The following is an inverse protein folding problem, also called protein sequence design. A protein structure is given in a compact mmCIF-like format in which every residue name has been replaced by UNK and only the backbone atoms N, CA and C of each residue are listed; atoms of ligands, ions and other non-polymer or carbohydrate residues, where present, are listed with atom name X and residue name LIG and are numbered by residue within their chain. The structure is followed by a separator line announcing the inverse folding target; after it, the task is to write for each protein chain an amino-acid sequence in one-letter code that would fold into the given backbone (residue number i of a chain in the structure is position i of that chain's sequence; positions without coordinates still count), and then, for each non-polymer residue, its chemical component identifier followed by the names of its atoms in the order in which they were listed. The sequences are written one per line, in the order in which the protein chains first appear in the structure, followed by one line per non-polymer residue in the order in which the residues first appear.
data_IF_816509031598
#
_entry.id   IF_816509031598
#
_cell.length_a   1.000
_cell.length_b   1.000
_cell.length_c   1.000
_cell.angle_alpha   90.00
_cell.angle_beta   90.00
_cell.angle_gamma   90.00
#
_symmetry.space_group_name_H-M   'P 1'
#
loop_
_entity.id
_entity.type
_entity.pdbx_description
1 polymer ?
#
# COMPACT_ATOMS: atom_id res chain seq x y z
N UNK A 1 -10.90 3.94 -9.40
CA UNK A 1 -10.78 5.30 -8.65
C UNK A 1 -9.43 6.43 -9.38
N UNK A 2 -8.92 6.97 -9.23
CA UNK A 2 -7.37 8.23 -8.88
C UNK A 2 -7.28 8.27 -7.88
N UNK A 3 -5.91 8.26 -7.80
CA UNK A 3 -5.39 8.69 -6.34
C UNK A 3 -5.16 9.48 -6.00
N UNK A 4 -5.79 10.99 -6.41
CA UNK A 4 -5.74 12.72 -5.72
C UNK A 4 -8.02 12.10 -5.44
N UNK A 5 -8.63 11.47 -5.88
CA UNK A 5 -9.97 11.32 -5.13
C UNK A 5 -9.67 10.34 -4.06
N UNK A 6 -9.21 8.72 -4.39
CA UNK A 6 -8.70 8.06 -2.76
C UNK A 6 -8.00 9.04 -2.04
N UNK A 7 -7.28 10.04 -2.22
CA UNK A 7 -6.20 11.05 -1.36
C UNK A 7 -7.68 11.74 -0.15
N UNK A 8 -8.19 12.29 -1.43
CA UNK A 8 -9.27 13.41 -0.27
C UNK A 8 -10.36 12.84 -0.36
N UNK A 9 -11.19 12.00 0.00
CA UNK A 9 -11.40 10.94 0.67
C UNK A 9 -11.15 10.43 1.86
N UNK A 10 -9.91 10.06 2.07
CA UNK A 10 -8.60 9.50 3.16
C UNK A 10 -8.91 10.95 3.82
N UNK A 11 -8.46 11.67 3.37
CA UNK A 11 -8.28 12.94 4.19
C UNK A 11 -9.50 13.43 5.36
N UNK A 12 -10.45 13.53 4.39
CA UNK A 12 -11.71 14.00 4.85
C UNK A 12 -12.43 12.70 6.00
N UNK A 13 -12.16 11.49 6.03
CA UNK A 13 -12.67 10.31 6.62
C UNK A 13 -11.64 10.44 7.79
N UNK A 14 -9.99 10.75 7.68
CA UNK A 14 -9.20 10.85 8.80
C UNK A 14 -9.54 11.89 9.64
N UNK A 15 -9.63 12.88 8.94
CA UNK A 15 -9.84 14.28 9.99
C UNK A 15 -11.23 13.86 10.98
N UNK A 16 -12.41 13.25 10.02
CA UNK A 16 -13.48 12.81 10.96
C UNK A 16 -12.98 11.82 12.34
N UNK A 17 -12.29 11.06 12.07
CA UNK A 17 -11.85 10.34 13.37
C UNK A 17 -10.43 10.38 13.61
N UNK A 18 -9.48 11.58 14.10
CA UNK A 18 -8.44 11.52 14.60
C UNK A 18 -8.06 10.29 15.23
N UNK A 19 -6.60 9.62 14.60
CA UNK A 19 -6.31 8.38 15.85
C UNK A 19 -4.73 8.83 16.30
N UNK A 20 -4.29 8.32 17.15
CA UNK A 20 -3.09 8.67 17.70
C UNK A 20 -1.99 8.25 16.56
N UNK A 21 -1.24 8.46 15.86
CA UNK A 21 -0.27 8.51 14.84
C UNK A 21 0.95 7.85 15.65
N UNK A 22 0.98 6.16 15.55
CA UNK A 22 2.07 5.74 16.27
C UNK A 22 2.87 5.66 15.35
N UNK A 23 4.03 6.05 16.09
CA UNK A 23 5.76 6.37 15.27
C UNK A 23 6.56 5.07 15.45
N UNK A 24 6.04 3.81 14.54
CA UNK A 24 6.73 2.89 15.19
C UNK A 24 8.42 2.53 13.70
N UNK A 25 9.78 2.35 14.21
CA UNK A 25 10.93 2.68 13.59
C UNK A 25 11.57 1.26 13.18
N UNK A 26 10.73 0.40 13.98
CA UNK A 26 11.15 -1.52 14.15
C UNK A 26 10.46 -1.90 12.95
N UNK A 27 10.71 -3.68 13.38
CA UNK A 27 10.50 -4.35 12.43
C UNK A 27 8.97 -4.58 12.71
N UNK A 28 8.25 -4.18 13.84
CA UNK A 28 7.13 -4.06 14.08
C UNK A 28 6.36 -3.39 13.46
N UNK A 29 6.84 -2.50 12.64
CA UNK A 29 6.12 -1.07 11.83
C UNK A 29 4.70 -2.04 11.24
N UNK A 30 5.51 -2.92 10.12
CA UNK A 30 4.51 -3.82 9.13
C UNK A 30 3.21 -4.28 10.06
N UNK A 31 3.19 -5.36 11.54
CA UNK A 31 2.37 -5.76 12.44
C UNK A 31 1.10 -4.40 13.12
N UNK A 32 2.42 -3.22 13.57
CA UNK A 32 1.18 -2.54 13.64
C UNK A 32 0.43 -1.65 12.70
N UNK A 33 0.79 -1.60 11.62
CA UNK A 33 0.28 -1.15 10.37
C UNK A 33 -0.73 -2.02 10.09
N UNK A 34 -0.51 -3.34 9.75
CA UNK A 34 -1.35 -4.53 9.91
C UNK A 34 -2.78 -3.74 10.73
N UNK A 35 -2.37 -4.10 12.11
CA UNK A 35 -3.36 -4.11 12.72
C UNK A 35 -4.09 -2.90 12.67
N UNK A 36 -3.28 -1.34 12.44
CA UNK A 36 -4.53 -0.13 12.29
C UNK A 36 -5.40 -0.62 10.99
N UNK A 37 -4.43 -1.16 10.03
CA UNK A 37 -5.86 -0.82 8.48
C UNK A 37 -6.48 -2.13 9.19
N UNK A 38 -6.63 -3.12 9.79
CA UNK A 38 -7.37 -4.20 9.84
C UNK A 38 -8.61 -3.37 10.57
N UNK A 39 -8.31 -2.74 11.86
CA UNK A 39 -9.43 -1.91 12.64
C UNK A 39 -10.16 -0.84 11.53
N UNK A 40 -9.52 0.15 10.47
CA UNK A 40 -9.88 1.01 9.65
C UNK A 40 -10.57 0.29 8.24
N UNK A 41 -10.44 -1.10 8.40
CA UNK A 41 -11.20 -2.17 7.05
C UNK A 41 -12.42 -2.58 8.05
N UNK A 42 -12.25 -2.65 8.80
CA UNK A 42 -13.22 -3.01 10.02
C UNK A 42 -14.59 -1.83 10.13
N UNK A 43 -13.98 -0.95 10.71
CA UNK A 43 -14.80 0.20 10.31
C UNK A 43 -15.91 0.92 8.96
N UNK A 44 -15.23 0.54 8.22
CA UNK A 44 -15.51 0.88 6.47
C UNK A 44 -16.12 -0.03 6.30
N UNK A 45 -16.34 -1.41 6.58
CA UNK A 45 -17.23 -2.17 6.14
C UNK A 45 -17.99 -3.56 7.45
N UNK A 46 -18.32 -2.65 8.38
CA UNK A 46 -18.77 -3.69 10.11
C UNK A 46 -19.26 -5.01 9.51
N UNK A 47 -19.93 -5.04 8.51
CA UNK A 47 -20.82 -6.61 7.92
C UNK A 47 -19.68 -7.34 7.78
N UNK A 48 -18.67 -7.14 7.35
CA UNK A 48 -17.23 -8.34 6.41
C UNK A 48 -16.24 -8.17 7.45
N UNK A 49 -16.49 -7.81 8.68
CA UNK A 49 -15.22 -7.86 10.01
C UNK A 49 -14.67 -9.60 10.17
N UNK A 50 -13.81 -9.75 9.82
CA UNK A 50 -12.66 -10.73 9.83
C UNK A 50 -12.00 -10.68 11.21
N UNK A 51 -12.20 -11.48 12.50
CA UNK A 51 -10.93 -11.01 13.39
C UNK A 51 -9.54 -11.11 13.17
N UNK A 52 -8.96 -10.57 13.95
CA UNK A 52 -7.26 -10.18 13.47
C UNK A 52 -6.81 -11.41 13.45
N UNK A 53 -6.41 -11.77 12.75
CA UNK A 53 -5.16 -12.66 13.24
C UNK A 53 -3.89 -12.62 13.26
N UNK A 54 -3.75 -12.91 14.69
CA UNK A 54 -1.65 -12.93 14.80
C UNK A 54 -0.83 -13.99 14.33
N UNK A 55 -1.28 -14.99 14.06
CA UNK A 55 -0.49 -16.38 13.61
C UNK A 55 -0.11 -15.64 12.47
N UNK A 56 -0.13 -15.01 11.32
CA UNK A 56 0.07 -14.15 10.33
C UNK A 56 1.16 -13.20 10.42
N UNK A 57 2.32 -13.52 9.61
CA UNK A 57 3.43 -13.24 9.67
C UNK A 57 3.76 -11.43 9.24
N UNK A 58 3.00 -10.39 9.25
CA UNK A 58 2.76 -9.48 8.49
C UNK A 58 4.57 -8.79 8.12
N UNK A 59 5.65 -8.66 9.48
CA UNK A 59 6.45 -8.47 8.93
C UNK A 59 6.91 -9.51 8.03
N UNK A 60 6.80 -10.59 7.78
CA UNK A 60 8.16 -11.48 6.89
C UNK A 60 7.31 -11.09 5.23
N UNK A 61 6.17 -10.85 5.40
CA UNK A 61 5.20 -10.46 3.93
C UNK A 61 6.08 -8.97 3.38
N UNK A 62 5.59 -8.13 4.24
CA UNK A 62 6.58 -7.08 3.92
C UNK A 62 7.47 -6.88 4.04
N UNK A 63 9.05 -7.56 4.77
CA UNK A 63 9.86 -7.62 4.04
C UNK A 63 10.13 -8.20 2.99
N UNK A 64 9.74 -9.44 2.60
CA UNK A 64 9.54 -10.20 1.06
C UNK A 64 9.61 -9.19 0.08
N UNK A 65 7.90 -8.20 0.71
CA UNK A 65 7.30 -7.16 -0.56
C UNK A 65 8.68 -6.92 -1.07
N UNK A 66 9.08 -5.60 0.34
CA UNK A 66 10.18 -4.64 0.10
C UNK A 66 11.51 -4.96 -0.13
N UNK A 67 11.91 -6.28 0.13
CA UNK A 67 13.23 -7.05 -0.24
C UNK A 67 12.91 -7.30 -1.76
N UNK A 68 11.73 -7.78 -2.81
CA UNK A 68 12.18 -8.20 -4.00
C UNK A 68 11.57 -6.40 -4.81
N UNK A 69 10.92 -5.58 -4.40
CA UNK A 69 10.85 -4.23 -5.04
C UNK A 69 12.73 -3.63 -5.22
N UNK A 70 12.54 -3.87 -3.89
CA UNK A 70 14.38 -2.90 -3.57
C UNK A 70 15.10 -3.58 -4.42
N UNK A 71 15.58 -4.85 -4.54
CA UNK A 71 15.83 -6.13 -5.07
C UNK A 71 15.98 -5.80 -6.73
N UNK A 72 14.83 -5.51 -7.12
CA UNK A 72 14.59 -5.58 -8.66
C UNK A 72 14.93 -3.85 -9.19
N UNK A 73 15.34 -2.69 -7.92
CA UNK A 73 15.43 -1.10 -8.11
C UNK A 73 16.79 -0.92 -7.98
N UNK A 74 17.50 -1.77 -7.50
CA UNK A 74 19.10 -1.92 -7.38
C UNK A 74 19.35 -2.61 -9.02
N UNK A 75 18.75 -3.92 -8.86
CA UNK A 75 19.71 -4.29 -10.02
C UNK A 75 19.48 -3.46 -11.60
N UNK A 76 17.99 -2.88 -11.88
CA UNK A 76 17.73 -2.02 -12.96
C UNK A 76 18.83 -0.56 -12.97
N UNK A 77 18.74 -0.07 -11.81
CA UNK A 77 19.63 0.92 -11.46
C UNK A 77 21.26 0.78 -11.69
N UNK A 78 21.55 -0.60 -11.97
CA UNK A 78 22.99 -1.22 -11.90
C UNK A 78 23.25 -1.04 -13.18
N UNK A 79 22.06 -1.94 -13.81
CA UNK A 79 22.42 -1.97 -15.57
C UNK A 79 22.04 -1.00 -16.30
N UNK A 80 21.36 -0.05 -15.95
CA UNK A 80 21.16 1.44 -16.42
C UNK A 80 21.88 2.48 -16.33
N UNK A 81 22.40 2.42 -15.63
CA UNK A 81 23.40 3.15 -15.01
C UNK A 81 24.92 2.93 -16.13
N UNK A 82 24.95 1.64 -16.75
CA UNK A 82 26.06 1.12 -17.61
C UNK A 82 25.90 1.52 -18.70
N UNK A 83 24.50 1.96 -19.21
CA UNK A 83 23.99 2.46 -20.34
C UNK A 83 24.19 3.76 -20.59
N UNK A 84 23.59 4.52 -19.34
CA UNK A 84 23.54 5.86 -19.83
C UNK A 84 22.77 6.46 -18.38
N UNK A 85 23.16 7.66 -17.47
CA UNK A 85 22.45 8.10 -16.32
C UNK A 85 21.09 8.91 -16.52
N UNK A 86 21.05 9.16 -17.67
CA UNK A 86 19.76 9.63 -17.83
C UNK A 86 18.13 8.62 -17.91
N UNK A 87 18.92 7.22 -17.92
CA UNK A 87 18.11 6.41 -17.88
C UNK A 87 17.61 6.00 -16.41
N UNK A 88 18.13 6.27 -15.44
CA UNK A 88 17.99 6.26 -14.20
C UNK A 88 16.29 6.42 -13.33
N UNK A 89 15.48 7.46 -14.04
CA UNK A 89 14.06 7.13 -13.48
C UNK A 89 13.25 6.34 -14.00
N UNK A 90 14.04 5.46 -15.27
CA UNK A 90 13.12 3.97 -15.53
C UNK A 90 13.30 3.16 -14.51
N UNK A 91 14.93 3.22 -13.68
CA UNK A 91 14.50 2.26 -12.48
C UNK A 91 13.27 2.00 -11.25
N UNK A 92 12.59 3.75 -11.53
CA UNK A 92 11.63 4.24 -10.13
C UNK A 92 10.41 3.53 -10.97
N UNK A 93 10.04 3.99 -12.15
CA UNK A 93 8.89 3.18 -13.09
C UNK A 93 8.68 1.39 -12.73
N UNK A 94 9.95 0.69 -13.07
CA UNK A 94 10.28 -0.70 -12.97
C UNK A 94 9.83 -0.92 -11.38
N UNK A 95 10.35 -0.02 -10.49
CA UNK A 95 10.06 -0.08 -8.95
C UNK A 95 8.58 -0.57 -8.76
N UNK A 96 8.39 0.44 -9.06
CA UNK A 96 6.59 1.07 -9.24
C UNK A 96 5.53 -0.04 -9.77
N UNK A 97 6.52 -0.55 -11.04
CA UNK A 97 5.57 -1.24 -12.02
C UNK A 97 5.44 -2.95 -11.04
N UNK A 98 6.47 -3.33 -10.51
CA UNK A 98 7.03 -4.33 -9.46
C UNK A 98 5.89 -4.56 -8.02
N UNK A 99 6.36 -3.33 -7.50
CA UNK A 99 5.40 -3.01 -6.23
C UNK A 99 3.75 -3.01 -6.56
N UNK A 100 3.43 -2.59 -7.32
CA UNK A 100 1.52 -2.63 -7.67
C UNK A 100 1.59 -4.36 -7.76
N UNK A 101 2.21 -5.40 -8.03
CA UNK A 101 1.50 -6.66 -7.65
C UNK A 101 1.47 -6.99 -6.16
N UNK A 102 1.86 -6.20 -5.17
CA UNK A 102 1.96 -6.31 -3.89
C UNK A 102 0.80 -5.39 -3.18
N UNK A 103 -0.10 -4.36 -4.14
CA UNK A 103 -0.73 -3.34 -3.61
C UNK A 103 -1.83 -3.74 -1.93
N UNK A 104 -2.67 -5.13 -2.56
CA UNK A 104 -3.37 -5.05 -1.80
C UNK A 104 -3.00 -6.36 -0.70
N UNK A 105 -1.49 -6.81 -1.04
CA UNK A 105 -1.23 -8.23 -0.17
C UNK A 105 -1.42 -7.88 1.09
N UNK A 106 -1.49 -6.89 1.65
CA UNK A 106 -1.92 -6.48 3.76
C UNK A 106 -3.22 -6.55 3.81
N UNK A 107 -4.44 -5.40 2.82
CA UNK A 107 -6.23 -6.00 3.37
C UNK A 107 -5.92 -7.95 3.18
N UNK A 108 -5.62 -8.34 1.81
CA UNK A 108 -5.93 -9.41 1.47
C UNK A 108 -5.53 -10.72 2.36
N UNK A 109 -4.36 -10.32 3.35
CA UNK A 109 -3.87 -11.04 4.25
C UNK A 109 -4.61 -10.96 5.81
N UNK A 110 -4.97 -9.83 5.78
CA UNK A 110 -6.47 -9.19 6.80
C UNK A 110 -7.49 -10.44 6.50
N UNK A 111 -7.78 -9.77 5.48
CA UNK A 111 -9.51 -10.62 4.62
C UNK A 111 -9.17 -12.34 5.17
N UNK A 112 -7.91 -12.68 5.13
CA UNK A 112 -7.58 -14.31 4.97
C UNK A 112 -7.59 -14.85 3.96
N UNK A 113 -7.93 -14.11 2.58
CA UNK A 113 -8.28 -14.53 1.14
C UNK A 113 -6.76 -15.49 0.85
N UNK A 114 -7.41 -17.18 0.34
CA UNK A 114 -6.58 -17.61 0.04
C UNK A 114 -5.41 -16.80 -1.08
N UNK A 115 -4.33 -17.40 -1.02
CA UNK A 115 -3.11 -17.26 -1.97
C UNK A 115 -3.09 -15.49 -2.24
N UNK A 116 -2.88 -14.75 -1.36
CA UNK A 116 -3.20 -13.18 -1.49
C UNK A 116 -1.77 -12.92 -2.17
N UNK A 117 -0.90 -13.47 -2.64
CA UNK A 117 -0.10 -12.64 -3.44
C UNK A 117 -0.76 -12.76 -5.28
N UNK A 118 -1.23 -14.01 -5.52
CA UNK A 118 -1.56 -14.86 -6.69
C UNK A 118 -3.16 -13.65 -6.83
N UNK A 119 -3.84 -13.26 -5.94
CA UNK A 119 -5.02 -12.64 -5.65
C UNK A 119 -4.64 -11.05 -5.78
N UNK A 120 -3.89 -10.47 -5.26
CA UNK A 120 -3.51 -9.24 -5.25
C UNK A 120 -3.06 -8.97 -6.64
N UNK A 121 -1.72 -9.71 -7.61
CA UNK A 121 -1.84 -9.55 -9.09
C UNK A 121 -2.98 -9.79 -9.96
N UNK A 122 -4.16 -10.62 -9.62
CA UNK A 122 -5.26 -10.56 -9.99
C UNK A 122 -5.90 -9.17 -10.21
N UNK A 123 -6.06 -8.72 -9.01
CA UNK A 123 -7.10 -7.82 -8.67
C UNK A 123 -6.00 -6.84 -9.70
N UNK A 124 -4.64 -6.40 -9.25
CA UNK A 124 -3.96 -5.58 -10.29
C UNK A 124 -4.07 -5.51 -11.86
N UNK A 125 -4.04 -6.53 -12.35
CA UNK A 125 -4.46 -6.69 -13.96
C UNK A 125 -5.69 -6.43 -14.06
N UNK A 126 -6.96 -7.01 -13.53
CA UNK A 126 -8.25 -6.37 -13.53
C UNK A 126 -8.61 -4.43 -12.94
N UNK A 127 -7.59 -4.25 -12.63
CA UNK A 127 -7.95 -2.73 -12.38
C UNK A 127 -7.65 -1.93 -13.67
N UNK A 128 -6.06 -2.64 -14.05
CA UNK A 128 -5.12 -2.37 -14.95
C UNK A 128 -4.16 -1.67 -14.52
N UNK A 129 -2.84 -2.59 -14.82
CA UNK A 129 -1.49 -2.41 -14.25
C UNK A 129 -1.35 -0.83 -14.74
N UNK A 130 -1.35 0.30 -15.78
CA UNK A 130 -0.83 1.62 -15.59
C UNK A 130 -1.50 2.63 -15.01
N UNK A 131 -3.17 1.92 -14.54
CA UNK A 131 -3.74 2.67 -14.11
C UNK A 131 -3.41 2.80 -12.16
N UNK A 132 -3.10 1.77 -12.10
CA UNK A 132 -2.42 0.86 -10.68
C UNK A 132 -1.15 2.03 -10.25
N UNK A 133 -0.21 1.58 -11.56
CA UNK A 133 1.11 2.89 -11.07
C UNK A 133 1.08 4.19 -11.24
N UNK A 134 0.23 4.63 -11.87
CA UNK A 134 -0.15 5.76 -12.14
C UNK A 134 -0.98 6.43 -10.36
N UNK A 135 -1.13 5.65 -10.12
CA UNK A 135 -2.52 6.10 -8.38
C UNK A 135 -1.15 6.46 -7.61
N UNK A 136 -0.84 4.76 -7.71
CA UNK A 136 0.00 4.50 -6.58
C UNK A 136 1.07 5.51 -6.49
N UNK A 137 1.60 5.93 -7.58
CA UNK A 137 3.00 6.97 -7.71
C UNK A 137 2.31 8.28 -7.03
N UNK A 138 0.76 8.46 -7.14
CA UNK A 138 0.23 9.99 -6.57
C UNK A 138 0.29 9.92 -5.05
N UNK A 139 -0.33 8.87 -4.67
CA UNK A 139 -0.36 8.41 -3.28
C UNK A 139 1.39 8.28 -2.56
N UNK A 140 2.13 7.84 -3.16
CA UNK A 140 3.37 7.69 -2.37
C UNK A 140 4.05 9.11 -2.42
N UNK A 141 3.61 9.66 -3.90
CA UNK A 141 4.26 11.11 -3.68
C UNK A 141 3.58 12.11 -2.66
N UNK A 142 2.64 11.54 -2.49
CA UNK A 142 1.51 12.37 -0.92
C UNK A 142 2.23 12.43 -0.22
N UNK A 143 2.88 10.48 0.28
CA UNK A 143 3.11 10.24 1.59
C UNK A 143 4.49 11.21 1.93
N UNK A 144 5.37 10.86 0.64
CA UNK A 144 6.69 11.38 0.84
C UNK A 144 6.31 13.03 0.92
N UNK A 145 5.87 14.02 0.37
CA UNK A 145 5.63 15.26 0.86
C UNK A 145 5.15 15.61 2.32
N UNK A 146 4.38 14.68 2.90
CA UNK A 146 4.32 14.60 3.94
C UNK A 146 5.56 14.94 5.24
N UNK A 147 6.25 13.97 4.65
CA UNK A 147 7.74 13.74 5.55
C UNK A 147 8.31 15.05 5.72
N UNK A 148 8.22 16.25 5.02
CA UNK A 148 8.49 17.88 5.29
C UNK A 148 7.81 18.29 6.58
N UNK A 149 6.77 17.80 6.81
CA UNK A 149 6.07 18.31 7.77
C UNK A 149 6.58 18.13 8.92
N UNK A 150 7.74 18.72 9.91
CA UNK A 150 8.13 18.28 11.10
C UNK A 150 7.11 18.01 12.04
N UNK A 151 5.71 18.79 12.10
CA UNK A 151 4.75 18.49 13.22
C UNK A 151 4.49 17.20 13.00
N UNK A 152 4.10 16.60 11.73
CA UNK A 152 3.19 15.70 11.88
C UNK A 152 3.72 14.54 10.74
N UNK A 153 5.00 14.20 10.63
CA UNK A 153 5.40 14.03 9.52
C UNK A 153 4.80 12.48 9.14
N UNK A 154 4.11 11.76 9.90
CA UNK A 154 3.53 10.24 9.40
C UNK A 154 2.04 10.55 8.88
N UNK A 155 1.60 11.61 9.13
CA UNK A 155 0.02 12.21 8.58
C UNK A 155 -0.25 11.45 7.51
N UNK A 156 0.72 12.39 6.59
CA UNK A 156 0.19 11.67 5.22
C UNK A 156 0.47 10.30 4.49
N UNK A 157 1.40 9.48 5.44
CA UNK A 157 1.58 8.19 5.69
C UNK A 157 0.39 7.28 5.82
N UNK A 158 -0.39 7.75 7.11
CA UNK A 158 -1.55 7.45 7.55
C UNK A 158 -2.58 7.39 6.59
N UNK A 159 -2.92 8.71 6.00
CA UNK A 159 -3.72 8.61 4.79
C UNK A 159 -3.60 8.26 3.82
N UNK A 160 -2.54 8.18 3.01
CA UNK A 160 -1.94 7.19 1.98
C UNK A 160 -2.48 5.74 2.46
N UNK A 161 -2.12 5.21 3.51
CA UNK A 161 -2.47 3.73 3.97
C UNK A 161 -3.74 3.77 3.83
N UNK A 162 -5.07 4.77 4.52
CA UNK A 162 -6.32 4.84 4.44
C UNK A 162 -6.68 4.31 2.62
N UNK A 163 -6.11 5.46 2.22
CA UNK A 163 -5.95 5.57 0.65
C UNK A 163 -6.56 3.97 -0.27
N UNK A 164 -5.31 2.94 0.10
CA UNK A 164 -5.51 2.05 -0.64
C UNK A 164 -6.06 1.14 0.24
N UNK A 165 -6.59 0.94 1.63
CA UNK A 165 -7.67 0.48 1.96
C UNK A 165 -8.66 1.21 1.38
N UNK A 166 -9.02 2.25 1.16
CA UNK A 166 -10.61 2.71 0.94
C UNK A 166 -10.61 2.31 -1.21
N UNK A 167 -9.44 1.93 -1.34
CA UNK A 167 -9.28 1.57 -2.27
C UNK A 167 -9.43 -0.18 -3.16
N UNK A 168 -8.95 -0.63 -1.66
CA UNK A 168 -9.01 -2.33 -1.74
C UNK A 168 -10.76 -2.34 -1.71
N UNK A 169 -11.65 -1.72 -0.54
CA UNK A 169 -13.11 -1.85 -0.13
C UNK A 169 -13.45 -1.82 -1.78
N UNK A 170 -13.85 -0.71 -2.52
CA UNK A 170 -14.59 -1.09 -3.77
C UNK A 170 -14.15 -1.31 -4.77
N UNK A 171 -12.51 -1.33 -5.18
CA UNK A 171 -12.70 -2.30 -6.37
C UNK A 171 -11.51 -4.02 -6.09
N UNK A 172 -11.58 -3.96 -4.95
CA UNK A 172 -10.84 -5.76 -4.74
C UNK A 172 -12.15 -6.00 -3.79
N UNK A 173 -12.47 -6.43 -3.08
CA UNK A 173 -13.19 -6.49 -1.50
C UNK A 173 -14.44 -6.83 -2.15
N UNK A 174 -15.21 -5.76 -2.17
CA UNK A 174 -16.67 -5.98 -2.78
C UNK A 174 -16.65 -7.03 -4.42
N UNK A 175 -15.79 -7.33 -4.69
CA UNK A 175 -15.64 -8.22 -5.76
C UNK A 175 -15.23 -9.82 -5.93
N UNK A 176 -14.74 -10.22 -4.38
CA UNK A 176 -14.50 -11.33 -4.12
C UNK A 176 -15.14 -11.92 -3.89
N UNK A 177 -16.77 -11.12 -3.39
CA UNK A 177 -17.84 -11.55 -2.76
C UNK A 177 -19.11 -11.47 -3.63
N UNK A 178 -18.85 -10.82 -4.94
CA UNK A 178 -19.64 -11.33 -5.97
C UNK A 178 -19.41 -12.30 -6.48
#
# INVERSE_FOLDING_TARGET
MNGTELINKSKVWFDSKPVEIHQALSIHVFQYGAHWMHTRMSELSPENTVPFDKSIRFGLYGLLKYSICLGIFLLSTILLSRIHIGLLPLSVLIFYFVEVHFLFLFPLLIDRVPNPVLTSICITYRIGIVQCIITVMQIAFFMMVGLFNLRKPFQNWYIGCLSIVLWYKNDGRDRLYK
#
